data_IF_860388984560
#
_entry.id   IF_860388984560
#
_cell.length_a   1.000
_cell.length_b   1.000
_cell.length_c   1.000
_cell.angle_alpha   90.00
_cell.angle_beta   90.00
_cell.angle_gamma   90.00
#
_symmetry.space_group_name_H-M   'P 1'
#
loop_
_entity.id
_entity.type
_entity.pdbx_description
1 polymer ?
#
# COMPACT_ATOMS: atom_id res chain seq x y z
N UNK A 1 2.74 1.46 -20.49
CA UNK A 1 1.80 2.07 -19.25
C UNK A 1 0.43 2.20 -19.82
N UNK A 2 -0.55 1.75 -19.15
CA UNK A 2 -1.30 1.90 -18.52
C UNK A 2 -2.41 2.34 -17.33
N UNK A 3 -3.54 3.09 -17.50
CA UNK A 3 -4.28 3.62 -17.14
C UNK A 3 -5.72 3.53 -17.09
N UNK A 4 -6.49 2.55 -16.26
CA UNK A 4 -7.92 2.40 -16.20
C UNK A 4 -8.69 2.91 -15.27
N UNK A 5 -9.85 3.29 -15.40
CA UNK A 5 -10.84 3.36 -14.52
C UNK A 5 -12.64 2.55 -15.03
N UNK A 6 -13.07 1.96 -14.05
CA UNK A 6 -13.86 0.78 -14.49
C UNK A 6 -15.04 1.56 -13.09
N UNK A 7 -16.17 1.41 -13.41
CA UNK A 7 -17.17 1.62 -12.49
C UNK A 7 -17.74 -0.17 -12.09
N UNK A 8 -17.52 -0.10 -11.11
CA UNK A 8 -17.54 -1.59 -10.29
C UNK A 8 -18.95 -1.75 -8.91
N UNK A 9 -19.82 -3.11 -9.31
CA UNK A 9 -20.58 -2.97 -8.01
C UNK A 9 -20.94 -3.59 -6.88
N UNK A 10 -18.80 -4.56 -6.81
CA UNK A 10 -18.50 -5.66 -5.91
C UNK A 10 -17.29 -5.58 -6.12
N UNK A 11 -16.66 -5.49 -5.14
CA UNK A 11 -15.14 -6.20 -4.55
C UNK A 11 -14.50 -7.11 -5.84
N UNK A 12 -15.19 -8.33 -5.59
CA UNK A 12 -15.57 -9.03 -6.75
C UNK A 12 -15.42 -9.12 -8.14
N UNK A 13 -15.53 -8.20 -8.73
CA UNK A 13 -15.35 -7.31 -10.09
C UNK A 13 -13.92 -7.48 -10.60
N UNK A 14 -13.12 -6.44 -8.96
CA UNK A 14 -11.67 -6.13 -9.31
C UNK A 14 -10.92 -7.20 -9.87
N UNK A 15 -10.74 -8.49 -9.30
CA UNK A 15 -10.00 -9.63 -10.27
C UNK A 15 -9.91 -9.70 -11.51
N UNK A 16 -11.64 -9.96 -11.96
CA UNK A 16 -11.91 -9.74 -13.15
C UNK A 16 -10.93 -8.57 -14.05
N UNK A 17 -11.07 -7.54 -13.50
CA UNK A 17 -10.57 -5.99 -14.29
C UNK A 17 -9.06 -6.49 -13.81
N UNK A 18 -8.05 -6.80 -12.95
CA UNK A 18 -6.87 -6.99 -12.83
C UNK A 18 -6.65 -7.88 -14.14
N UNK A 19 -6.87 -9.53 -13.72
CA UNK A 19 -6.47 -10.07 -15.13
C UNK A 19 -7.04 -9.71 -16.29
N UNK A 20 -7.42 -9.27 -16.69
CA UNK A 20 -7.70 -8.20 -17.86
C UNK A 20 -6.62 -7.00 -18.21
N UNK A 21 -6.80 -6.47 -17.29
CA UNK A 21 -5.56 -5.40 -17.25
C UNK A 21 -4.19 -5.78 -17.47
N UNK A 22 -3.79 -6.86 -16.31
CA UNK A 22 -2.34 -7.31 -16.36
C UNK A 22 -1.95 -7.94 -17.87
N UNK A 23 -2.85 -8.64 -18.08
CA UNK A 23 -2.66 -9.76 -19.53
C UNK A 23 -3.03 -8.17 -20.87
N UNK A 24 -3.66 -7.52 -20.76
CA UNK A 24 -3.36 -6.24 -21.57
C UNK A 24 -1.78 -5.51 -21.93
N UNK A 25 -1.51 -5.26 -20.25
CA UNK A 25 -0.08 -4.92 -20.31
C UNK A 25 1.06 -5.97 -20.47
N UNK A 26 0.88 -7.21 -20.60
CA UNK A 26 1.62 -7.80 -20.81
C UNK A 26 2.61 -8.41 -19.74
N UNK A 27 1.84 -9.17 -18.41
CA UNK A 27 2.24 -9.52 -17.68
C UNK A 27 1.57 -11.18 -17.45
N UNK A 28 2.94 -11.98 -17.12
CA UNK A 28 2.18 -13.16 -16.80
C UNK A 28 1.07 -13.45 -16.26
N UNK A 29 -0.07 -14.07 -16.87
CA UNK A 29 -1.25 -13.78 -15.80
C UNK A 29 -1.38 -15.38 -15.94
N UNK A 30 -2.15 -16.11 -15.27
CA UNK A 30 -2.52 -17.45 -14.94
C UNK A 30 -3.60 -17.60 -13.94
N UNK A 31 -4.12 -18.46 -13.83
CA UNK A 31 -5.37 -19.08 -12.86
C UNK A 31 -6.41 -18.49 -13.36
N UNK A 32 -7.41 -18.44 -12.95
CA UNK A 32 -8.69 -18.32 -13.11
C UNK A 32 -9.12 -16.57 -13.88
N UNK A 33 -9.90 -16.36 -14.25
CA UNK A 33 -10.25 -14.96 -13.88
C UNK A 33 -11.10 -14.40 -13.03
N UNK A 34 -11.45 -14.73 -11.93
CA UNK A 34 -12.17 -14.58 -10.55
C UNK A 34 -10.51 -14.52 -9.30
N UNK A 35 -9.68 -15.28 -9.68
CA UNK A 35 -8.61 -15.34 -8.87
C UNK A 35 -7.29 -15.91 -9.91
N UNK A 36 -6.91 -14.20 -10.27
CA UNK A 36 -5.69 -14.27 -11.44
C UNK A 36 -4.10 -14.32 -10.52
N UNK A 37 -3.17 -15.05 -11.24
CA UNK A 37 -1.90 -15.33 -10.57
C UNK A 37 -1.18 -14.36 -11.61
N UNK A 38 -0.96 -13.43 -11.13
CA UNK A 38 -0.22 -12.55 -11.94
C UNK A 38 1.57 -12.73 -11.26
N UNK A 39 2.18 -13.08 -12.38
CA UNK A 39 3.64 -12.91 -12.31
C UNK A 39 4.38 -11.84 -12.82
N UNK A 40 5.11 -11.25 -12.05
CA UNK A 40 5.99 -10.47 -12.61
C UNK A 40 7.35 -11.09 -13.81
N UNK A 41 6.52 -9.96 -14.58
CA UNK A 41 7.84 -10.17 -15.96
C UNK A 41 9.25 -10.19 -15.83
N UNK A 42 9.79 -11.69 -16.44
CA UNK A 42 11.32 -11.79 -16.24
C UNK A 42 12.18 -10.52 -16.51
N UNK A 43 12.73 -9.92 -15.59
CA UNK A 43 13.95 -8.97 -16.48
C UNK A 43 14.81 -10.15 -16.84
N UNK A 44 14.69 -9.45 -18.59
CA UNK A 44 15.76 -10.14 -19.58
C UNK A 44 14.89 -11.42 -20.35
N UNK A 45 13.93 -12.14 -19.75
CA UNK A 45 13.26 -13.07 -20.39
C UNK A 45 13.41 -14.46 -20.82
N UNK A 46 12.79 -15.46 -20.64
CA UNK A 46 12.76 -16.70 -21.00
C UNK A 46 12.42 -17.32 -19.74
N UNK A 47 11.10 -17.93 -19.68
CA UNK A 47 10.97 -18.61 -18.26
C UNK A 47 10.12 -17.97 -16.87
N UNK A 48 9.56 -18.31 -16.23
CA UNK A 48 8.99 -17.93 -15.04
C UNK A 48 10.07 -17.46 -13.61
N UNK A 49 9.83 -15.50 -14.30
CA UNK A 49 10.43 -15.04 -13.37
C UNK A 49 9.64 -14.53 -12.01
N UNK A 50 10.32 -14.40 -11.31
CA UNK A 50 9.81 -13.75 -10.08
C UNK A 50 8.94 -14.10 -9.50
N UNK A 51 8.39 -13.44 -8.32
CA UNK A 51 7.55 -14.85 -7.69
C UNK A 51 5.85 -14.44 -7.99
N UNK A 52 4.90 -15.48 -8.37
CA UNK A 52 3.66 -15.05 -8.75
C UNK A 52 2.93 -14.68 -7.24
N UNK A 53 1.84 -13.82 -7.89
CA UNK A 53 0.96 -13.41 -6.76
C UNK A 53 -0.63 -13.43 -7.52
N UNK A 54 -1.42 -14.60 -6.48
CA UNK A 54 -2.71 -14.58 -6.64
C UNK A 54 -3.79 -13.36 -6.35
N UNK A 55 -4.60 -12.65 -6.66
CA UNK A 55 -5.33 -11.63 -6.45
C UNK A 55 -7.04 -12.35 -6.07
N UNK A 56 -7.09 -12.49 -5.02
CA UNK A 56 -8.60 -13.00 -4.74
C UNK A 56 -9.25 -11.71 -4.03
N UNK A 57 -10.80 -11.79 -4.25
CA UNK A 57 -11.61 -11.14 -3.65
C UNK A 57 -12.47 -12.02 -2.60
N UNK A 58 -12.11 -11.53 -1.23
CA UNK A 58 -12.68 -11.93 -0.32
C UNK A 58 -14.23 -11.22 0.43
N UNK A 59 -15.61 -12.41 0.55
CA UNK A 59 -16.26 -11.32 0.33
C UNK A 59 -17.31 -12.68 1.74
N UNK A 60 -16.81 -12.32 3.34
CA UNK A 60 -17.60 -12.89 4.31
C UNK A 60 -18.46 -12.14 5.19
N UNK A 61 -19.52 -11.96 5.39
CA UNK A 61 -19.94 -11.21 6.16
C UNK A 61 -19.94 -9.80 5.88
N UNK A 62 -19.07 -9.15 6.79
CA UNK A 62 -19.01 -7.71 6.69
C UNK A 62 -17.71 -7.72 5.70
N UNK A 63 -16.90 -8.34 5.60
CA UNK A 63 -15.90 -7.95 5.24
C UNK A 63 -15.92 -7.66 3.83
N UNK A 64 -15.24 -7.11 3.25
CA UNK A 64 -14.77 -7.34 1.21
C UNK A 64 -13.87 -6.59 1.30
N UNK A 65 -12.75 -7.87 0.99
CA UNK A 65 -11.57 -7.44 0.68
C UNK A 65 -10.77 -7.78 -0.45
N UNK A 66 -9.60 -7.18 -0.79
CA UNK A 66 -8.75 -7.47 -2.38
C UNK A 66 -7.20 -7.79 -1.56
N UNK A 67 -6.94 -8.73 -1.94
CA UNK A 67 -6.10 -9.39 -1.43
C UNK A 67 -4.90 -10.42 -2.44
N UNK A 68 -3.95 -9.89 -2.20
CA UNK A 68 -2.52 -9.80 -2.94
C UNK A 68 -2.29 -11.26 -2.04
N UNK A 69 -1.69 -12.45 -2.28
CA UNK A 69 -1.03 -13.64 -2.22
C UNK A 69 0.11 -14.20 -2.92
N UNK A 70 1.90 -14.51 -2.07
CA UNK A 70 2.72 -14.78 -2.71
C UNK A 70 2.17 -16.04 -3.03
N UNK A 71 2.69 -16.87 -3.99
CA UNK A 71 2.72 -18.35 -4.42
C UNK A 71 3.84 -18.90 -3.64
N UNK A 72 4.56 -18.46 -2.76
CA UNK A 72 6.03 -19.00 -2.33
C UNK A 72 5.52 -19.25 -0.70
N UNK A 73 6.11 -19.68 -0.37
CA UNK A 73 5.84 -19.83 1.22
C UNK A 73 7.42 -19.82 2.01
N UNK A 74 7.79 -18.71 3.08
CA UNK A 74 9.57 -18.49 3.74
C UNK A 74 9.54 -18.73 5.22
N UNK A 75 9.70 -20.08 5.08
CA UNK A 75 9.77 -19.88 6.73
C UNK A 75 8.81 -20.51 7.05
N UNK A 76 7.70 -21.12 6.80
CA UNK A 76 6.12 -21.26 6.63
C UNK A 76 5.39 -20.19 6.59
N UNK A 77 5.47 -19.04 6.33
CA UNK A 77 5.20 -17.61 6.25
C UNK A 77 4.67 -17.30 4.81
N UNK A 78 3.52 -16.75 4.24
CA UNK A 78 3.28 -16.34 2.63
C UNK A 78 2.94 -14.80 2.90
N UNK A 79 3.67 -14.45 2.33
CA UNK A 79 3.35 -12.80 1.99
C UNK A 79 2.35 -12.34 1.10
N UNK A 80 1.29 -11.67 2.16
CA UNK A 80 0.18 -11.40 1.84
C UNK A 80 0.14 -9.53 2.27
N UNK A 81 -0.89 -9.02 1.09
CA UNK A 81 -1.20 -7.44 1.43
C UNK A 81 -2.49 -7.69 1.15
N UNK A 82 -3.74 -6.84 1.85
CA UNK A 82 -4.79 -6.68 1.64
C UNK A 82 -5.38 -5.18 2.27
N UNK A 83 -6.71 -5.01 0.90
CA UNK A 83 -7.44 -3.69 1.28
C UNK A 83 -8.62 -4.16 1.95
N UNK A 84 -9.06 -3.78 2.57
CA UNK A 84 -10.54 -3.59 3.37
C UNK A 84 -11.20 -2.59 2.94
N UNK A 85 -13.09 -2.83 2.21
CA UNK A 85 -13.68 -1.89 2.15
C UNK A 85 -14.21 -1.31 3.60
N UNK A 86 -14.35 0.18 3.36
CA UNK A 86 -14.75 1.14 4.70
C UNK A 86 -15.55 0.08 5.05
N UNK A 87 -16.56 -0.13 6.44
CA UNK A 87 -17.43 -0.44 6.99
C UNK A 87 -17.87 1.12 8.03
N UNK A 88 -19.39 1.24 6.96
CA UNK A 88 -20.12 2.32 7.63
C UNK A 88 -21.01 2.01 8.92
N UNK A 89 -20.99 2.46 10.04
CA UNK A 89 -22.31 2.00 10.76
C UNK A 89 -23.52 1.78 10.24
N UNK A 90 -23.96 0.95 10.97
CA UNK A 90 -25.57 0.61 10.96
C UNK A 90 -26.29 1.91 11.74
N UNK A 91 -27.50 2.23 11.70
CA UNK A 91 -28.29 2.56 12.25
C UNK A 91 -28.53 1.77 12.87
N UNK A 92 -29.60 1.95 14.20
CA UNK A 92 -30.18 1.27 15.34
C UNK A 92 -30.68 0.34 14.88
N UNK A 93 -30.94 0.14 13.75
CA UNK A 93 -32.24 -0.96 12.77
C UNK A 93 -31.13 -1.90 11.97
N UNK A 94 -31.08 -3.19 12.53
CA UNK A 94 -29.99 -4.06 12.01
C UNK A 94 -31.00 -4.30 10.58
N UNK A 95 -31.68 -4.31 9.77
CA UNK A 95 -32.31 -4.10 8.67
C UNK A 95 -31.94 -3.87 7.06
N UNK A 96 -30.45 -2.91 7.20
CA UNK A 96 -29.98 -2.45 6.49
C UNK A 96 -29.05 -2.31 6.13
N UNK A 97 -28.12 -3.29 5.65
CA UNK A 97 -26.73 -2.79 5.09
C UNK A 97 -26.33 -1.77 4.40
N UNK A 98 -25.96 -0.78 5.23
CA UNK A 98 -25.16 0.46 4.55
C UNK A 98 -23.74 0.01 4.11
N UNK A 99 -23.75 -1.08 3.21
CA UNK A 99 -22.10 -1.22 3.02
C UNK A 99 -22.11 -0.51 1.51
N UNK A 100 -21.59 0.78 1.42
CA UNK A 100 -21.04 1.52 -0.04
C UNK A 100 -19.86 0.52 -0.58
N UNK A 101 -20.41 -0.33 -1.56
CA UNK A 101 -19.94 -0.85 -2.51
C UNK A 101 -18.92 -0.04 -2.92
N UNK A 102 -17.25 -0.20 -3.42
CA UNK A 102 -16.40 0.21 -3.82
C UNK A 102 -17.31 0.91 -5.40
N UNK A 103 -17.57 2.03 -5.74
CA UNK A 103 -18.19 2.67 -6.82
C UNK A 103 -17.05 2.33 -8.40
N UNK A 104 -15.68 2.64 -8.13
CA UNK A 104 -14.77 2.74 -8.52
C UNK A 104 -13.34 2.01 -8.43
N UNK A 105 -12.71 1.67 -9.67
CA UNK A 105 -11.42 1.08 -9.65
C UNK A 105 -10.62 1.60 -10.53
N UNK A 106 -9.69 2.41 -10.11
CA UNK A 106 -8.23 2.98 -10.91
C UNK A 106 -7.36 1.83 -11.02
N UNK A 107 -6.86 1.10 -12.25
CA UNK A 107 -6.08 0.55 -12.54
C UNK A 107 -4.67 1.06 -12.72
N UNK A 108 -3.47 0.84 -12.39
CA UNK A 108 -2.45 1.71 -12.74
C UNK A 108 -1.35 0.71 -13.36
N UNK A 109 -0.56 0.96 -14.02
CA UNK A 109 0.24 -0.21 -14.19
C UNK A 109 1.49 -0.19 -15.40
N UNK A 110 2.76 -0.67 -15.86
CA UNK A 110 3.76 -0.39 -16.28
C UNK A 110 4.38 -1.70 -16.33
N UNK A 111 5.19 -1.66 -17.67
CA UNK A 111 6.35 -2.75 -17.83
C UNK A 111 7.38 -2.94 -17.71
N UNK A 112 7.66 -1.40 -17.68
CA UNK A 112 8.95 -0.80 -18.11
C UNK A 112 9.08 0.63 -17.66
N UNK A 113 10.64 1.07 -16.54
CA UNK A 113 11.58 0.06 -16.25
C UNK A 113 11.65 -0.90 -15.49
N UNK A 114 10.78 -0.93 -14.43
CA UNK A 114 10.26 -2.00 -13.54
C UNK A 114 8.82 -2.21 -13.76
N UNK A 115 8.22 -3.66 -13.89
CA UNK A 115 7.00 -3.76 -14.09
C UNK A 115 6.24 -3.19 -12.38
N UNK A 116 5.16 -2.60 -12.51
CA UNK A 116 4.21 -2.58 -11.00
C UNK A 116 2.91 -2.41 -11.95
N UNK A 117 1.65 -2.97 -11.04
CA UNK A 117 0.41 -2.64 -10.83
C UNK A 117 -0.05 -2.34 -9.53
N UNK A 118 -1.00 -1.67 -9.58
CA UNK A 118 -1.59 -0.33 -8.98
C UNK A 118 -3.18 -0.57 -8.65
N UNK A 119 -3.43 -1.01 -7.67
CA UNK A 119 -5.14 -1.07 -7.14
C UNK A 119 -5.99 -0.24 -6.47
N UNK A 120 -6.67 1.16 -7.41
CA UNK A 120 -7.15 1.44 -6.23
C UNK A 120 -9.18 1.96 -6.23
N UNK A 121 -9.44 1.43 -4.92
CA UNK A 121 -10.74 1.33 -5.01
C UNK A 121 -11.39 2.25 -4.26
N UNK A 122 -12.55 3.27 -4.78
CA UNK A 122 -13.41 4.51 -4.45
C UNK A 122 -14.48 4.06 -4.14
N UNK A 123 -14.45 4.15 -2.38
CA UNK A 123 -15.49 3.95 -1.87
C UNK A 123 -16.87 4.59 -1.21
N UNK A 124 -17.30 6.09 -1.94
CA UNK A 124 -17.65 7.00 -1.68
C UNK A 124 -16.79 8.60 -2.40
N UNK A 125 -17.35 9.07 -1.83
CA UNK A 125 -16.79 10.91 -2.42
C UNK A 125 -15.58 11.35 -2.00
N UNK A 126 -14.37 11.13 -2.78
CA UNK A 126 -12.80 10.70 -2.90
C UNK A 126 -12.58 9.97 -1.47
N UNK A 127 -12.97 9.03 -1.23
CA UNK A 127 -12.52 8.09 -0.30
C UNK A 127 -11.87 6.72 -0.63
N UNK A 128 -10.26 6.45 -0.85
CA UNK A 128 -9.67 5.60 -1.32
C UNK A 128 -9.04 4.41 -0.60
N UNK A 129 -8.45 3.77 -0.95
CA UNK A 129 -8.09 2.10 -0.94
C UNK A 129 -6.79 1.93 -1.68
N UNK A 130 -6.01 1.67 -1.29
CA UNK A 130 -4.75 1.76 -2.01
C UNK A 130 -3.60 0.03 -1.44
N UNK A 131 -3.65 -0.59 -3.31
CA UNK A 131 -3.04 -2.27 -3.24
C UNK A 131 -2.21 -2.33 -4.38
N UNK A 132 -0.92 -2.24 -3.77
CA UNK A 132 0.28 -2.17 -5.02
C UNK A 132 0.88 -3.63 -4.58
N UNK A 133 1.08 -3.96 -6.18
CA UNK A 133 2.32 -5.07 -6.33
C UNK A 133 3.64 -4.77 -7.59
N UNK A 134 4.44 -4.70 -7.00
CA UNK A 134 5.76 -3.83 -7.98
C UNK A 134 6.85 -3.85 -7.76
N UNK A 135 7.51 -3.74 -8.69
CA UNK A 135 9.21 -3.66 -8.46
C UNK A 135 9.61 -2.58 -7.50
N UNK A 136 11.07 -2.40 -6.91
CA UNK A 136 11.73 -1.07 -6.96
C UNK A 136 12.75 -1.14 -7.68
N UNK A 137 12.59 0.47 -7.80
CA UNK A 137 14.20 0.90 -8.29
C UNK A 137 15.14 0.77 -7.01
N UNK A 138 16.40 -0.37 -7.39
CA UNK A 138 17.23 -0.75 -6.49
C UNK A 138 18.28 -0.05 -6.39
N UNK A 139 19.00 0.33 -4.84
CA UNK A 139 20.00 0.40 -4.78
C UNK A 139 20.79 -0.74 -4.50
N UNK A 140 21.97 -0.39 -5.15
CA UNK A 140 22.98 -1.37 -4.83
C UNK A 140 23.02 -2.56 -5.35
N UNK A 141 23.42 -3.65 -5.56
CA UNK A 141 23.61 -5.26 -6.22
C UNK A 141 22.21 -5.90 -5.46
N UNK A 142 21.23 -5.69 -4.75
CA UNK A 142 20.35 -6.07 -4.10
C UNK A 142 20.05 -7.45 -5.24
N UNK A 143 18.87 -8.66 -5.27
CA UNK A 143 18.70 -9.26 -5.97
C UNK A 143 17.22 -9.31 -5.84
N UNK A 144 16.34 -10.03 -5.75
CA UNK A 144 14.72 -9.71 -6.43
C UNK A 144 14.19 -8.11 -6.60
N UNK A 145 13.54 -7.69 -5.51
CA UNK A 145 12.85 -6.41 -5.34
C UNK A 145 11.04 -6.47 -5.32
N UNK A 146 10.77 -7.16 -5.78
CA UNK A 146 9.43 -7.59 -5.26
C UNK A 146 8.61 -7.24 -4.19
N UNK A 147 7.86 -5.69 -4.17
CA UNK A 147 7.25 -4.76 -3.48
C UNK A 147 5.86 -5.42 -3.44
N UNK A 148 5.00 -5.69 -2.33
CA UNK A 148 3.73 -5.67 -2.32
C UNK A 148 3.81 -5.20 -1.02
N UNK A 149 2.19 -4.19 -1.23
CA UNK A 149 2.06 -3.38 0.24
C UNK A 149 0.68 -2.76 -0.27
N UNK A 150 -0.30 -2.76 0.89
CA UNK A 150 -1.64 -2.20 1.04
C UNK A 150 -1.55 -1.31 2.53
N UNK A 151 -2.44 -0.65 1.83
CA UNK A 151 -3.27 0.45 2.98
C UNK A 151 -4.55 -0.27 3.63
N UNK A 152 -4.09 -0.49 4.86
CA UNK A 152 -5.50 -1.27 5.58
C UNK A 152 -6.04 -0.05 5.85
N UNK A 153 -7.39 -0.38 6.05
CA UNK A 153 -8.65 0.89 6.52
C UNK A 153 -7.82 1.09 8.52
N UNK A 154 -8.64 2.11 9.28
CA UNK A 154 -8.15 2.15 9.91
C UNK A 154 -8.55 1.31 11.21
N UNK A 155 -7.29 1.11 12.23
CA UNK A 155 -7.30 -0.08 13.14
C UNK A 155 -7.86 1.08 14.28
N UNK A 156 -9.00 0.53 14.80
CA UNK A 156 -9.50 1.07 16.24
C UNK A 156 -8.50 0.74 17.49
N UNK A 157 -8.04 1.93 18.05
CA UNK A 157 -7.93 1.45 19.69
C UNK A 157 -8.10 3.17 20.45
N UNK A 158 -9.75 3.47 20.53
CA UNK A 158 -9.65 4.28 22.60
C UNK A 158 -8.61 3.98 23.39
N UNK A 159 -7.85 5.22 23.46
CA UNK A 159 -7.41 5.70 24.82
C UNK A 159 -5.46 5.60 24.54
N UNK A 160 -4.43 5.62 23.71
CA UNK A 160 -3.58 5.83 23.49
C UNK A 160 -3.02 7.53 22.64
N UNK A 161 -2.81 8.08 23.02
CA UNK A 161 -2.16 9.12 22.70
C UNK A 161 -0.66 8.80 21.61
N UNK A 162 -0.17 8.29 21.06
CA UNK A 162 0.60 8.32 20.23
C UNK A 162 1.78 9.73 20.37
N UNK A 163 2.45 9.46 21.25
CA UNK A 163 3.37 10.60 20.70
C UNK A 163 4.33 10.14 19.46
N UNK A 164 4.43 11.20 18.43
CA UNK A 164 5.40 10.41 17.35
C UNK A 164 6.51 10.44 17.49
N UNK A 165 6.92 10.41 18.61
CA UNK A 165 8.83 10.24 19.13
C UNK A 165 8.77 9.11 19.57
N UNK A 166 8.69 7.47 19.11
CA UNK A 166 8.59 6.17 19.09
C UNK A 166 9.38 5.50 18.01
N UNK A 167 10.66 6.09 17.60
CA UNK A 167 11.21 5.68 16.45
C UNK A 167 11.39 4.17 15.68
N UNK A 168 10.17 3.84 15.88
CA UNK A 168 10.56 2.25 15.49
C UNK A 168 8.91 2.05 15.15
N UNK A 169 8.05 2.44 15.06
CA UNK A 169 6.53 2.07 15.26
C UNK A 169 5.94 2.59 13.78
N UNK A 170 6.25 1.59 13.04
CA UNK A 170 5.28 1.60 11.81
C UNK A 170 5.70 1.98 10.51
N UNK A 171 6.19 1.42 9.75
CA UNK A 171 7.40 1.66 8.46
C UNK A 171 6.32 1.26 7.32
N UNK A 172 5.16 1.66 6.66
CA UNK A 172 4.53 1.22 5.70
C UNK A 172 4.96 2.12 4.65
N UNK A 173 4.97 1.34 3.44
CA UNK A 173 4.86 2.32 2.05
C UNK A 173 3.23 2.62 2.15
N UNK A 174 2.35 2.07 2.57
CA UNK A 174 1.43 2.70 2.78
C UNK A 174 0.65 3.14 4.04
N UNK A 175 0.20 4.25 4.75
CA UNK A 175 0.12 4.12 6.20
C UNK A 175 -0.92 4.76 6.19
N UNK A 176 -2.38 4.85 7.00
CA UNK A 176 -3.19 5.94 7.83
C UNK A 176 -2.77 5.76 9.12
N UNK A 177 -3.24 6.86 9.54
CA UNK A 177 -2.56 7.58 11.28
C UNK A 177 -3.09 6.54 12.06
N UNK A 178 -1.98 6.07 12.99
CA UNK A 178 -2.08 5.45 14.26
C UNK A 178 -3.19 3.94 14.74
N UNK A 179 -2.76 2.77 15.07
CA UNK A 179 -2.27 2.28 15.89
C UNK A 179 -3.38 2.02 17.10
N UNK A 180 -4.52 1.33 16.96
CA UNK A 180 -3.38 -0.71 17.32
C UNK A 180 -4.15 -1.64 17.14
N UNK A 181 -3.91 -2.67 16.98
CA UNK A 181 -4.44 -4.07 16.45
C UNK A 181 -4.77 -4.63 15.20
N UNK A 182 -3.01 -5.05 14.48
CA UNK A 182 -3.17 -6.63 14.40
C UNK A 182 -3.92 -6.58 12.63
N UNK A 183 -3.47 -6.35 11.73
CA UNK A 183 -3.62 -7.56 10.77
C UNK A 183 -2.51 -7.61 10.36
N UNK A 184 -2.63 -9.32 9.72
CA UNK A 184 -0.70 -10.01 9.53
C UNK A 184 -0.53 -9.83 7.54
N UNK A 185 -1.43 -8.35 7.23
CA UNK A 185 -1.79 -8.02 5.87
C UNK A 185 -1.51 -6.88 5.45
N UNK A 186 0.09 -6.31 5.37
CA UNK A 186 0.77 -4.76 4.89
C UNK A 186 1.66 -5.11 4.24
N UNK A 187 2.35 -6.51 3.86
CA UNK A 187 2.79 -6.97 2.84
C UNK A 187 4.26 -6.76 2.92
N UNK A 188 5.19 -6.85 2.36
CA UNK A 188 6.66 -6.22 2.17
C UNK A 188 7.72 -6.21 1.20
N UNK A 189 9.18 -6.41 0.84
CA UNK A 189 9.46 -6.38 0.22
C UNK A 189 10.62 -7.70 0.15
N UNK A 190 10.81 -8.50 -1.01
CA UNK A 190 11.03 -9.71 -1.63
C UNK A 190 13.25 -8.95 -1.42
N UNK A 191 13.75 -9.17 -0.88
CA UNK A 191 15.20 -8.44 -1.02
C UNK A 191 16.23 -9.91 -1.01
N UNK A 192 17.01 -10.30 -1.70
CA UNK A 192 17.95 -11.28 -2.18
C UNK A 192 19.22 -10.54 -2.19
N UNK A 193 19.94 -10.81 -0.40
CA UNK A 193 21.21 -10.75 -0.33
C UNK A 193 22.11 -11.80 0.11
N UNK A 194 23.78 -11.81 0.03
CA UNK A 194 24.17 -12.22 1.37
C UNK A 194 24.03 -12.32 2.34
N UNK A 195 24.34 -10.90 2.75
CA UNK A 195 24.08 -10.12 4.35
C UNK A 195 22.47 -10.30 4.62
N UNK A 196 21.85 -10.89 3.76
CA UNK A 196 20.26 -11.01 4.45
C UNK A 196 19.71 -12.23 4.92
N UNK A 197 19.53 -12.61 6.01
CA UNK A 197 19.34 -13.98 6.42
C UNK A 197 17.52 -14.40 6.24
N UNK A 198 16.79 -13.50 5.31
CA UNK A 198 15.68 -13.56 5.14
C UNK A 198 15.27 -12.49 3.76
N UNK A 199 14.78 -13.73 3.01
CA UNK A 199 14.39 -13.48 1.39
C UNK A 199 13.10 -12.34 1.59
N UNK A 200 12.58 -12.14 2.29
CA UNK A 200 11.00 -11.50 2.33
C UNK A 200 11.05 -10.87 3.66
N UNK A 201 11.56 -9.13 3.66
CA UNK A 201 11.18 -8.60 4.48
C UNK A 201 9.95 -7.92 5.13
N UNK A 202 9.30 -7.73 6.04
CA UNK A 202 7.80 -7.22 6.12
C UNK A 202 8.29 -5.70 6.55
N UNK A 203 6.80 -5.05 5.90
CA UNK A 203 6.27 -4.06 6.30
C UNK A 203 6.56 -3.73 8.05
N UNK A 204 5.80 -4.90 8.72
CA UNK A 204 5.17 -5.04 10.09
C UNK A 204 6.40 -5.69 10.41
N UNK A 205 7.04 -4.87 11.54
CA UNK A 205 7.20 -6.03 12.83
C UNK A 205 6.27 -7.18 13.41
N UNK A 206 6.72 -8.40 13.07
CA UNK A 206 5.94 -9.49 14.15
C UNK A 206 5.81 -9.59 15.54
N UNK A 207 5.81 -8.61 16.42
CA UNK A 207 6.22 -7.76 17.55
C UNK A 207 4.83 -8.11 18.59
N UNK A 208 4.45 -9.21 18.55
CA UNK A 208 3.07 -9.42 19.39
C UNK A 208 4.04 -9.31 20.74
N UNK A 209 3.21 -8.73 21.83
CA UNK A 209 3.20 -8.39 23.34
C UNK A 209 4.68 -7.51 23.76
N UNK A 210 4.03 -6.20 24.40
CA UNK A 210 4.58 -5.60 25.69
C UNK A 210 5.96 -5.64 25.85
N UNK A 211 6.76 -5.81 24.61
CA UNK A 211 8.55 -5.96 25.12
C UNK A 211 9.41 -4.54 23.87
N UNK A 212 9.58 -2.83 24.05
CA UNK A 212 9.97 -2.45 22.98
C UNK A 212 11.33 -2.86 22.55
N UNK A 213 12.03 -3.81 23.10
CA UNK A 213 13.30 -3.37 23.07
C UNK A 213 14.12 -4.80 22.51
N UNK A 214 13.83 -5.15 20.98
CA UNK A 214 14.28 -6.04 20.54
C UNK A 214 13.91 -5.73 18.83
N UNK A 215 14.52 -4.73 18.07
CA UNK A 215 14.57 -5.31 16.35
C UNK A 215 14.72 -6.40 15.99
N UNK A 216 14.22 -7.16 15.30
CA UNK A 216 15.08 -8.61 14.91
C UNK A 216 15.35 -9.04 13.73
N UNK A 217 15.65 -7.87 12.85
CA UNK A 217 16.21 -7.60 11.71
C UNK A 217 15.61 -8.38 10.82
N UNK A 218 14.40 -8.64 10.31
CA UNK A 218 13.31 -9.17 9.21
C UNK A 218 12.61 -8.22 8.85
N UNK A 219 12.62 -7.40 8.77
CA UNK A 219 12.02 -5.53 8.68
C UNK A 219 12.38 -4.64 7.65
N UNK A 220 11.59 -4.19 6.83
CA UNK A 220 12.01 -3.02 5.94
C UNK A 220 10.79 -2.07 6.10
N UNK A 221 11.77 -0.60 6.14
CA UNK A 221 11.27 0.27 6.80
C UNK A 221 11.04 1.39 5.44
N UNK A 222 10.16 2.23 5.46
CA UNK A 222 10.41 3.22 4.36
C UNK A 222 8.52 3.29 4.03
N UNK A 223 8.11 4.83 3.81
CA UNK A 223 6.73 5.11 3.30
C UNK A 223 6.65 6.72 4.35
N UNK A 224 5.13 6.40 4.43
CA UNK A 224 4.54 7.39 5.16
C UNK A 224 4.84 7.18 6.64
N UNK A 225 5.29 8.22 7.81
CA UNK A 225 5.02 8.34 9.44
C UNK A 225 6.03 7.10 9.74
N UNK A 226 7.71 7.41 8.82
CA UNK A 226 9.23 6.68 8.94
C UNK A 226 9.61 8.14 9.47
N UNK A 227 10.43 8.00 10.26
CA UNK A 227 11.11 9.14 10.53
C UNK A 227 12.43 10.00 9.83
N UNK A 228 12.50 9.48 8.13
CA UNK A 228 13.23 9.90 7.17
C UNK A 228 12.28 10.71 6.26
N UNK A 229 11.49 9.74 5.73
CA UNK A 229 10.63 10.57 4.62
C UNK A 229 9.11 11.09 4.38
N UNK A 230 8.74 11.13 5.87
CA UNK A 230 8.08 12.33 6.94
C UNK A 230 8.34 13.31 6.93
N UNK A 231 9.64 14.26 7.04
CA UNK A 231 10.10 15.61 6.89
C UNK A 231 10.21 16.15 5.50
N UNK A 232 10.51 15.47 4.69
CA UNK A 232 10.07 15.20 3.50
C UNK A 232 9.20 15.64 2.48
N UNK A 233 7.99 15.09 3.14
CA UNK A 233 6.77 15.19 2.73
C UNK A 233 5.94 16.69 3.34
N UNK A 234 6.26 17.19 4.45
CA UNK A 234 6.32 18.41 5.09
C UNK A 234 6.46 19.35 4.48
N UNK A 235 7.81 18.98 3.86
CA UNK A 235 8.59 20.28 2.85
C UNK A 235 8.10 20.41 1.52
N UNK A 236 7.67 19.47 1.69
CA UNK A 236 7.51 19.32 -0.33
C UNK A 236 5.72 20.37 -0.69
N UNK A 237 5.65 21.53 0.13
CA UNK A 237 4.68 22.62 -0.21
C UNK A 237 4.87 23.57 -1.48
N UNK A 238 5.62 23.90 -2.20
CA UNK A 238 6.47 24.12 -3.51
C UNK A 238 5.71 23.89 -4.42
N UNK A 239 4.88 24.91 -5.17
CA UNK A 239 4.32 24.66 -6.49
C UNK A 239 4.57 24.74 -7.24
N UNK A 240 5.81 25.86 -7.51
CA UNK A 240 6.88 26.03 -8.41
C UNK A 240 7.98 25.18 -8.43
N UNK A 241 8.66 24.43 -7.66
CA UNK A 241 9.66 23.48 -7.81
C UNK A 241 9.82 22.58 -8.57
N UNK A 242 8.41 21.82 -8.66
CA UNK A 242 8.60 20.71 -9.20
C UNK A 242 9.33 19.41 -8.97
N UNK A 243 10.90 19.77 -8.65
CA UNK A 243 11.38 18.63 -7.23
C UNK A 243 11.03 18.50 -6.20
N UNK A 244 9.96 19.22 -5.16
CA UNK A 244 9.48 18.36 -4.24
C UNK A 244 7.66 18.15 -4.27
N UNK A 245 6.93 17.74 -5.91
CA UNK A 245 5.84 17.74 -5.65
C UNK A 245 5.63 16.01 -5.47
N UNK A 246 6.51 15.01 -5.84
CA UNK A 246 6.78 13.40 -5.64
C UNK A 246 8.07 13.19 -5.22
N UNK A 247 7.72 13.16 -3.70
CA UNK A 247 9.00 12.29 -2.80
C UNK A 247 9.08 10.60 -2.83
N UNK A 248 10.26 10.00 -3.28
CA UNK A 248 10.62 9.13 -3.43
C UNK A 248 10.46 8.34 -1.65
N UNK A 249 9.18 6.65 -2.20
CA UNK A 249 9.26 6.44 -0.73
C UNK A 249 10.42 5.85 -0.75
N UNK A 250 11.45 5.96 0.04
CA UNK A 250 12.91 4.99 0.16
C UNK A 250 12.52 3.70 0.48
N UNK A 251 13.00 2.81 0.56
CA UNK A 251 12.98 1.86 1.53
C UNK A 251 14.03 1.51 1.82
N UNK A 252 14.48 0.63 3.75
CA UNK A 252 15.53 0.75 4.26
C UNK A 252 15.56 -0.98 4.04
N UNK A 253 16.90 -1.55 4.86
CA UNK A 253 16.51 -2.66 5.43
C UNK A 253 17.33 -2.42 6.34
N UNK A 254 17.15 -3.19 7.38
CA UNK A 254 17.86 -3.32 9.03
C UNK A 254 18.88 -4.67 8.97
N UNK A 255 20.05 -4.40 9.13
CA UNK A 255 21.32 -4.75 10.05
C UNK A 255 21.11 -4.90 11.29
N UNK A 256 21.08 -6.14 11.91
CA UNK A 256 21.61 -5.99 13.06
C UNK A 256 23.14 -6.36 13.65
N UNK A 257 23.54 -5.48 13.58
CA UNK A 257 25.50 -5.12 14.53
C UNK A 257 25.60 -5.05 15.62
N UNK A 258 26.16 -5.59 16.30
CA UNK A 258 26.76 -6.60 17.75
C UNK A 258 26.13 -4.73 18.70
N UNK A 259 25.97 -4.80 19.39
CA UNK A 259 25.28 -3.74 19.97
C UNK A 259 24.22 -2.50 19.19
N UNK A 260 24.08 -2.73 18.03
CA UNK A 260 23.33 -1.62 17.15
C UNK A 260 22.76 -2.12 16.07
N UNK A 261 21.66 -1.16 15.44
CA UNK A 261 21.13 -1.57 14.09
C UNK A 261 21.17 -0.40 13.11
N UNK A 262 21.81 -1.04 11.94
CA UNK A 262 21.84 -0.45 10.91
C UNK A 262 20.90 -0.35 9.61
N UNK A 263 20.70 1.03 9.16
CA UNK A 263 19.55 0.81 8.04
C UNK A 263 20.14 1.21 6.80
N UNK A 264 19.90 0.21 6.06
CA UNK A 264 20.84 0.23 4.41
C UNK A 264 19.66 0.64 3.52
N UNK A 265 20.07 1.72 2.47
CA UNK A 265 18.81 1.70 1.77
C UNK A 265 18.99 0.81 0.58
N UNK A 266 17.54 -0.13 0.38
CA UNK A 266 17.56 -1.25 -0.60
C UNK A 266 17.06 -0.58 -1.94
N UNK A 267 16.33 0.66 -2.00
CA UNK A 267 15.71 1.12 -2.97
C UNK A 267 14.58 2.06 -2.72
N UNK A 268 13.75 2.21 -3.77
CA UNK A 268 12.41 2.53 -3.64
C UNK A 268 10.99 1.81 -5.19
N UNK A 269 10.10 1.81 -4.27
CA UNK A 269 8.71 0.89 -5.45
C UNK A 269 9.06 2.66 -6.24
N UNK A 270 9.07 1.66 -7.60
CA UNK A 270 8.96 2.33 -9.49
C UNK A 270 8.05 2.88 -9.40
N UNK A 271 6.64 2.37 -9.19
CA UNK A 271 5.39 2.94 -9.42
C UNK A 271 4.76 4.20 -8.39
N UNK A 272 5.40 4.13 -7.35
CA UNK A 272 4.49 5.19 -6.64
C UNK A 272 5.34 6.29 -5.35
N UNK A 273 5.05 7.26 -5.72
CA UNK A 273 5.48 8.80 -4.83
C UNK A 273 4.66 9.24 -3.84
N UNK A 274 5.22 9.68 -2.80
CA UNK A 274 4.33 10.27 -1.93
C UNK A 274 4.32 11.71 -2.19
N UNK A 275 2.97 12.11 -2.19
CA UNK A 275 2.60 13.66 -2.69
C UNK A 275 2.10 14.32 -1.44
N UNK A 276 1.90 15.99 -1.28
CA UNK A 276 1.21 16.66 -0.37
C UNK A 276 0.42 16.48 -1.45
N UNK A 277 -1.11 16.22 -0.98
CA UNK A 277 -2.25 16.84 -1.56
C UNK A 277 -3.26 17.92 -1.04
N UNK A 278 -2.35 18.82 -0.20
CA UNK A 278 -3.07 20.19 0.13
C UNK A 278 -3.74 21.20 -0.93
N UNK A 279 -2.59 21.00 -1.62
CA UNK A 279 -3.28 21.99 -3.34
C UNK A 279 -3.13 20.89 -4.77
N UNK A 280 -3.27 19.95 -4.55
CA UNK A 280 -3.44 18.27 -5.52
C UNK A 280 -4.79 17.63 -5.71
N UNK A 281 -6.23 18.26 -6.36
CA UNK A 281 -7.27 17.10 -6.50
C UNK A 281 -6.26 15.98 -6.48
N UNK A 282 -7.69 15.25 -5.67
CA UNK A 282 -7.79 13.87 -6.37
C UNK A 282 -7.48 13.37 -7.42
N UNK A 283 -7.07 12.64 -7.84
CA UNK A 283 -6.74 12.56 -9.50
C UNK A 283 -6.58 12.80 -10.40
N UNK A 284 -5.88 14.27 -10.19
CA UNK A 284 -5.18 15.37 -10.70
C UNK A 284 -3.99 14.47 -11.59
N UNK A 285 -3.97 15.05 -12.92
CA UNK A 285 -2.47 14.46 -13.30
C UNK A 285 -1.28 15.78 -12.93
N UNK A 286 0.09 14.92 -12.71
CA UNK A 286 0.96 15.54 -12.72
C UNK A 286 2.00 15.55 -13.77
N UNK A 287 2.34 16.52 -14.11
CA UNK A 287 3.53 16.04 -15.36
C UNK A 287 4.86 16.32 -14.83
N UNK A 288 6.26 16.08 -14.64
CA UNK A 288 7.68 15.83 -13.95
C UNK A 288 8.36 15.44 -15.00
N UNK A 289 8.83 16.63 -16.01
CA UNK A 289 9.90 15.93 -16.76
C UNK A 289 9.12 15.51 -17.81
N UNK A 290 9.69 14.25 -18.03
CA UNK A 290 8.58 13.57 -19.18
C UNK A 290 7.92 12.74 -18.71
N UNK A 291 7.66 12.37 -17.31
CA UNK A 291 7.03 11.55 -16.58
C UNK A 291 5.92 12.04 -16.54
N UNK A 292 4.67 11.21 -16.72
CA UNK A 292 3.03 11.75 -16.17
C UNK A 292 2.68 10.76 -14.73
N UNK A 293 2.12 11.57 -13.90
CA UNK A 293 1.94 10.76 -12.41
C UNK A 293 0.18 11.17 -12.22
N UNK A 294 -0.25 10.16 -11.86
CA UNK A 294 -1.56 10.49 -11.18
C UNK A 294 -1.68 10.75 -9.63
N UNK A 295 -2.58 11.69 -8.82
CA UNK A 295 -2.20 11.69 -7.53
C UNK A 295 -3.70 10.81 -7.16
N UNK A 296 -3.26 10.33 -5.97
CA UNK A 296 -4.97 10.07 -5.07
C UNK A 296 -4.93 10.13 -3.59
N UNK A 297 -5.71 10.84 -2.97
CA UNK A 297 -5.55 11.14 -1.57
C UNK A 297 -5.03 9.80 -0.75
N UNK A 298 -3.95 10.00 -0.19
CA UNK A 298 -3.79 8.53 1.12
C UNK A 298 -5.20 7.83 1.63
N UNK A 299 -6.33 8.84 1.77
CA UNK A 299 -7.39 8.08 2.58
C UNK A 299 -8.40 8.77 2.13
N UNK A 300 -8.93 9.95 2.72
CA UNK A 300 -9.49 11.46 2.04
C UNK A 300 -9.21 11.98 2.18
N UNK A 301 -9.31 13.15 1.30
CA UNK A 301 -9.04 14.78 0.93
C UNK A 301 -10.13 15.36 2.59
N UNK A 302 -10.30 14.75 3.26
CA UNK A 302 -11.56 15.66 4.01
C UNK A 302 -11.11 16.06 5.63
N UNK A 303 -11.05 17.15 5.88
CA UNK A 303 -10.68 17.93 6.92
C UNK A 303 -11.47 18.02 8.41
N UNK A 304 -12.77 17.28 8.00
CA UNK A 304 -14.04 16.99 8.67
C UNK A 304 -14.14 15.43 8.67
N UNK A 305 -13.80 14.40 9.53
CA UNK A 305 -14.69 13.12 9.62
C UNK A 305 -16.33 13.24 9.46
N UNK A 306 -16.87 14.04 8.88
CA UNK A 306 -18.43 13.89 8.40
C UNK A 306 -19.17 12.55 8.55
N UNK A 307 -18.87 11.44 8.39
CA UNK A 307 -18.96 10.33 8.69
C UNK A 307 -20.20 10.08 10.22
N UNK A 308 -21.80 10.37 9.82
CA UNK A 308 -22.43 10.20 10.88
C UNK A 308 -22.05 9.12 12.42
N UNK A 309 -21.69 10.06 13.29
CA UNK A 309 -21.40 8.67 14.03
C UNK A 309 -22.76 7.90 14.70
N UNK A 310 -22.58 6.91 14.95
CA UNK A 310 -23.05 6.26 14.91
C UNK A 310 -23.79 6.52 16.88
N UNK A 311 -25.03 6.88 17.04
CA UNK A 311 -25.33 6.32 18.23
C UNK A 311 -24.82 5.85 19.53
N UNK A 312 -24.27 6.48 20.33
CA UNK A 312 -23.86 5.61 21.63
C UNK A 312 -22.45 4.78 21.31
N UNK A 313 -21.60 6.45 22.13
CA UNK A 313 -20.64 6.30 22.95
C UNK A 313 -19.40 5.78 22.33
N UNK A 314 -18.98 5.62 21.03
CA UNK A 314 -17.69 5.23 20.22
C UNK A 314 -17.69 5.97 18.77
N UNK A 315 -16.65 6.77 18.76
CA UNK A 315 -16.59 7.08 17.38
C UNK A 315 -15.17 6.57 16.67
N UNK A 316 -15.67 6.12 15.63
CA UNK A 316 -14.82 4.61 15.21
C UNK A 316 -14.41 5.99 14.15
N UNK A 317 -14.93 6.93 13.74
CA UNK A 317 -14.62 7.62 12.35
C UNK A 317 -13.74 8.80 12.37
N UNK A 318 -13.56 9.87 13.52
CA UNK A 318 -12.69 10.82 13.76
C UNK A 318 -11.36 10.34 12.99
N UNK A 319 -11.24 9.68 12.60
CA UNK A 319 -9.24 9.25 12.26
C UNK A 319 -9.21 8.49 10.63
N UNK A 320 -9.70 8.63 9.63
CA UNK A 320 -9.63 8.31 8.41
C UNK A 320 -9.23 9.56 7.26
N UNK A 321 -8.54 10.36 7.95
CA UNK A 321 -8.41 11.73 7.04
C UNK A 321 -6.48 11.34 7.08
N UNK A 322 -6.23 11.46 6.28
CA UNK A 322 -4.64 12.00 5.93
C UNK A 322 -4.42 13.39 4.80
N UNK A 323 -5.24 14.23 5.42
CA UNK A 323 -6.08 15.42 4.44
C UNK A 323 -4.92 16.09 3.48
N UNK A 324 -3.94 15.75 4.35
CA UNK A 324 -2.46 16.50 2.84
C UNK A 324 -1.65 14.99 2.34
N UNK A 325 -1.49 14.01 2.76
CA UNK A 325 -1.26 12.87 2.30
C UNK A 325 -1.82 12.53 1.05
N UNK A 326 -0.97 12.16 -0.15
CA UNK A 326 -1.35 11.58 -1.02
C UNK A 326 -0.51 10.53 -1.82
N UNK A 327 -0.86 9.29 -2.55
CA UNK A 327 -0.02 8.65 -3.33
C UNK A 327 -0.09 8.80 -4.99
N UNK A 328 0.77 9.27 -5.57
CA UNK A 328 1.22 9.71 -6.88
C UNK A 328 1.25 8.55 -8.10
N UNK A 329 0.79 7.58 -8.95
CA UNK A 329 1.40 6.84 -9.50
C UNK A 329 1.51 7.37 -10.80
N UNK A 330 2.92 6.37 -11.05
CA UNK A 330 3.14 6.66 -12.67
C UNK A 330 1.80 6.20 -13.52
N UNK A 331 1.62 6.98 -14.66
CA UNK A 331 0.38 6.53 -15.52
C UNK A 331 1.28 6.70 -17.43
N UNK A 332 2.09 7.75 -17.35
CA UNK A 332 2.53 7.88 -18.56
C UNK A 332 4.78 8.10 -18.36
#
# INVERSE_FOLDING_TARGET
MAYSEHIISAMSDVPTLVHAFATTLGFDVSGTTANPIVRHPNYNGAGPGGVAFALSSITSGVNRDIRWTAQETISGIVPKSTIRAPIFATPADPTVAIIQHPQKVYLIGMLTPEPFIAIVTEHGYNLYRHLYLGFMEKIGNYQGGEVISSQNGPITNFGGSSDMSSRSRKNFLFSNVQTAWADDESGGVRVVHADNTVTWRRFRNPRGTIVPTAYIGDEVLGGFSDSINDPLVAKAQSQFSGANILIPANLYTTQVVTGDIRFRAIGKPTGVRLVNTQFIEPRSVLTVGAETWRAFAATSKQDSGVEPAAGGGAAYRLYESSVYLGYAYRSN
#
